data_IF_750969638760
#
_entry.id   IF_750969638760
#
_cell.length_a   1.000
_cell.length_b   1.000
_cell.length_c   1.000
_cell.angle_alpha   90.00
_cell.angle_beta   90.00
_cell.angle_gamma   90.00
#
_symmetry.space_group_name_H-M   'P 1'
#
loop_
_entity.id
_entity.type
_entity.pdbx_description
1 polymer ?
#
# COMPACT_ATOMS: atom_id res chain seq x y z
N UNK A 1 17.30 4.44 6.37
CA UNK A 1 15.81 3.65 6.33
C UNK A 1 15.87 2.41 5.85
N UNK A 2 14.97 1.98 6.29
CA UNK A 2 14.81 0.41 5.98
C UNK A 2 13.45 0.21 5.71
N UNK A 3 13.33 0.00 3.87
CA UNK A 3 11.90 -0.45 3.40
C UNK A 3 11.56 -1.63 3.57
N UNK A 4 10.87 -2.18 4.64
CA UNK A 4 10.54 -3.77 4.61
C UNK A 4 9.32 -3.56 3.33
N UNK A 5 9.48 -4.10 2.00
CA UNK A 5 8.53 -4.77 1.10
C UNK A 5 8.07 -6.09 1.88
N UNK A 6 7.19 -6.60 1.22
CA UNK A 6 6.78 -8.08 1.36
C UNK A 6 5.37 -8.45 1.18
N UNK A 7 4.63 -9.29 0.54
CA UNK A 7 4.00 -10.12 0.29
C UNK A 7 2.78 -9.66 0.07
N UNK A 8 2.14 -10.52 -0.90
CA UNK A 8 0.54 -10.16 -1.08
C UNK A 8 0.35 -10.86 -2.72
N UNK A 9 0.19 -11.43 -2.84
CA UNK A 9 -0.70 -12.38 -3.58
C UNK A 9 -0.28 -12.32 -5.03
N UNK A 10 -1.12 -13.41 -5.40
CA UNK A 10 -0.41 -14.06 -6.87
C UNK A 10 -0.40 -13.46 -8.21
N UNK A 11 -0.50 -12.45 -7.55
CA UNK A 11 0.13 -10.69 -9.19
C UNK A 11 0.79 -10.05 -8.34
N UNK A 12 2.15 -10.49 -9.16
CA UNK A 12 3.70 -9.58 -9.18
C UNK A 12 3.16 -8.17 -9.51
N UNK A 13 2.93 -7.34 -8.23
CA UNK A 13 3.23 -5.90 -8.06
C UNK A 13 4.61 -5.67 -8.09
N UNK A 14 5.71 -4.37 -8.60
CA UNK A 14 6.48 -4.25 -8.59
C UNK A 14 6.91 -3.35 -7.41
N UNK A 15 6.56 -4.05 -6.14
CA UNK A 15 6.38 -3.30 -5.61
C UNK A 15 5.81 -1.64 -5.16
N UNK A 16 4.84 -1.76 -5.95
CA UNK A 16 4.93 -0.12 -6.47
C UNK A 16 4.69 0.76 -5.10
N UNK A 17 3.71 1.07 -4.13
CA UNK A 17 3.82 2.22 -3.26
C UNK A 17 5.60 2.14 -2.93
N UNK A 18 5.93 1.12 -2.57
CA UNK A 18 7.32 1.45 -2.33
C UNK A 18 8.72 1.52 -2.90
N UNK A 19 8.33 1.20 -4.33
CA UNK A 19 9.35 1.35 -5.15
C UNK A 19 9.15 3.56 -5.88
N UNK A 20 7.59 3.90 -5.92
CA UNK A 20 7.99 5.08 -5.82
C UNK A 20 8.41 6.21 -4.62
N UNK A 21 8.13 5.14 -3.34
CA UNK A 21 8.57 6.08 -1.92
C UNK A 21 10.11 5.89 -1.92
N UNK A 22 10.71 4.77 -2.28
CA UNK A 22 12.35 4.62 -3.00
C UNK A 22 12.38 6.08 -3.11
N UNK A 23 11.80 6.09 -4.39
CA UNK A 23 12.45 7.27 -5.32
C UNK A 23 12.88 8.57 -4.60
N UNK A 24 11.21 8.96 -4.19
CA UNK A 24 11.26 10.06 -3.29
C UNK A 24 12.29 10.20 -2.21
N UNK A 25 12.57 9.33 -1.35
CA UNK A 25 13.61 9.25 -0.17
C UNK A 25 14.74 9.42 -0.75
N UNK A 26 15.67 8.52 -1.72
CA UNK A 26 16.62 8.51 -2.09
C UNK A 26 16.78 9.95 -3.01
N UNK A 27 16.11 10.46 -3.63
CA UNK A 27 16.12 11.98 -4.22
C UNK A 27 15.82 12.90 -3.05
N UNK A 28 15.64 13.09 -1.86
CA UNK A 28 15.40 13.31 -0.99
C UNK A 28 16.63 13.57 0.46
N UNK A 29 17.71 12.03 -0.46
CA UNK A 29 19.15 12.26 0.10
C UNK A 29 19.42 11.61 1.14
N UNK A 30 18.29 10.88 2.08
CA UNK A 30 17.93 9.86 2.45
C UNK A 30 18.88 8.06 1.96
N UNK A 31 19.51 8.15 3.17
CA UNK A 31 20.31 6.24 2.90
C UNK A 31 18.56 4.85 2.85
N UNK A 32 18.76 4.38 1.80
CA UNK A 32 17.18 3.19 1.80
C UNK A 32 18.30 1.93 1.61
N UNK A 33 18.04 1.02 2.36
CA UNK A 33 18.19 -0.30 2.72
C UNK A 33 16.65 -0.92 2.16
N UNK A 34 16.78 -1.82 1.19
CA UNK A 34 15.59 -2.88 0.74
C UNK A 34 15.50 -3.70 1.22
N UNK A 35 14.14 -4.45 1.53
CA UNK A 35 14.03 -5.56 1.74
C UNK A 35 13.02 -6.30 1.22
N UNK A 36 13.20 -7.08 0.55
CA UNK A 36 12.03 -7.90 -0.32
C UNK A 36 12.19 -9.55 -0.68
N UNK A 37 10.99 -10.06 -0.29
CA UNK A 37 11.44 -11.95 -0.63
C UNK A 37 10.70 -11.86 -2.23
N UNK A 38 10.54 -10.98 -2.91
CA UNK A 38 9.94 -11.18 -4.21
C UNK A 38 8.99 -12.10 -4.37
N UNK A 39 8.10 -12.06 -3.35
CA UNK A 39 7.05 -13.18 -3.21
C UNK A 39 5.66 -12.45 -4.45
N UNK A 40 5.75 -11.49 -4.18
CA UNK A 40 4.67 -10.12 -5.18
C UNK A 40 5.60 -9.13 -5.64
N UNK A 41 6.78 -9.52 -6.28
CA UNK A 41 7.54 -8.27 -6.82
C UNK A 41 8.60 -8.77 -7.77
N UNK A 42 9.20 -7.89 -8.47
CA UNK A 42 10.17 -8.06 -9.52
C UNK A 42 11.38 -8.05 -9.59
N UNK A 43 12.70 -8.79 -9.07
CA UNK A 43 13.90 -7.95 -9.22
C UNK A 43 14.30 -6.89 -10.42
N UNK A 44 13.85 -6.54 -11.12
CA UNK A 44 14.04 -5.85 -12.33
C UNK A 44 13.37 -4.26 -11.69
N UNK A 45 12.37 -4.60 -10.50
CA UNK A 45 12.46 -2.84 -10.18
C UNK A 45 13.73 -2.28 -9.47
N UNK A 46 14.86 -2.93 -8.73
CA UNK A 46 15.76 -2.46 -8.33
C UNK A 46 16.74 -1.73 -9.81
N UNK A 47 16.90 -2.28 -10.94
CA UNK A 47 17.37 -1.75 -11.79
C UNK A 47 16.73 -0.43 -12.43
N UNK A 48 15.60 -0.52 -11.84
CA UNK A 48 14.96 0.58 -12.50
C UNK A 48 14.96 1.68 -11.79
N UNK A 49 14.72 1.27 -10.34
CA UNK A 49 15.26 2.52 -9.28
C UNK A 49 16.66 3.08 -9.84
N UNK A 50 17.58 1.75 -9.66
CA UNK A 50 19.45 2.66 -10.12
C UNK A 50 19.17 3.73 -11.29
N UNK A 51 18.20 3.24 -11.97
CA UNK A 51 18.33 3.90 -14.07
C UNK A 51 17.30 5.85 -13.32
N UNK A 52 16.13 5.47 -12.46
CA UNK A 52 15.65 6.52 -12.40
C UNK A 52 16.19 7.63 -11.44
N UNK A 53 17.02 7.02 -10.38
CA UNK A 53 17.95 7.90 -9.27
C UNK A 53 19.30 8.05 -9.73
N UNK A 54 19.65 7.51 -10.16
CA UNK A 54 21.13 7.36 -10.38
C UNK A 54 22.01 6.94 -9.31
N UNK A 55 21.25 6.25 -8.71
CA UNK A 55 21.98 5.82 -6.87
C UNK A 55 21.53 4.44 -6.90
N UNK A 56 22.61 3.85 -6.20
CA UNK A 56 22.94 2.88 -5.61
C UNK A 56 22.44 2.53 -4.05
N UNK A 57 21.63 1.53 -3.76
CA UNK A 57 21.66 1.23 -2.49
C UNK A 57 21.79 -0.48 -1.98
N UNK A 58 21.78 -0.88 -0.82
CA UNK A 58 21.78 -2.56 -0.58
C UNK A 58 20.21 -2.52 -0.87
N UNK A 59 20.32 -4.29 -0.67
CA UNK A 59 19.43 -4.89 -1.09
C UNK A 59 19.12 -6.29 -0.76
N UNK A 60 18.66 -6.38 0.38
CA UNK A 60 18.16 -7.87 0.85
C UNK A 60 16.81 -8.58 0.94
N UNK A 61 17.26 -10.02 -0.02
CA UNK A 61 16.40 -10.61 -0.21
C UNK A 61 15.94 -12.03 1.24
N UNK A 62 14.55 -11.69 1.36
CA UNK A 62 13.92 -12.74 2.90
C UNK A 62 12.86 -12.09 3.42
N UNK A 63 11.87 -12.86 3.93
CA UNK A 63 10.71 -12.56 5.09
C UNK A 63 11.47 -11.92 6.06
N UNK A 64 10.15 -11.42 6.64
CA UNK A 64 9.89 -10.50 7.99
C UNK A 64 9.73 -11.50 8.75
N UNK A 65 9.21 -12.42 8.16
CA UNK A 65 8.87 -13.88 9.13
C UNK A 65 10.30 -14.11 9.70
N UNK A 66 11.30 -13.58 8.75
CA UNK A 66 12.10 -14.91 9.36
C UNK A 66 13.49 -13.92 10.41
N UNK A 67 13.68 -14.51 11.57
CA UNK A 67 14.56 -13.54 12.61
C UNK A 67 15.86 -13.60 12.01
N UNK A 68 16.58 -14.89 11.55
CA UNK A 68 17.87 -14.67 11.28
C UNK A 68 18.09 -13.95 10.40
N UNK A 69 17.22 -13.43 9.40
CA UNK A 69 17.28 -13.04 7.79
C UNK A 69 17.37 -11.75 8.83
N UNK A 70 16.37 -10.97 9.70
CA UNK A 70 16.13 -9.81 10.08
C UNK A 70 17.65 -9.08 11.29
N UNK A 71 17.80 -10.34 11.47
CA UNK A 71 19.13 -10.20 12.56
C UNK A 71 20.58 -9.90 11.71
N UNK A 72 20.51 -10.46 10.14
CA UNK A 72 21.83 -9.96 9.35
C UNK A 72 21.85 -8.92 8.86
N UNK A 73 20.03 -8.54 8.80
CA UNK A 73 20.04 -7.11 8.01
C UNK A 73 20.51 -5.80 8.90
N UNK A 74 19.84 -6.13 10.64
CA UNK A 74 20.24 -4.85 11.24
C UNK A 74 21.45 -5.01 11.86
N UNK A 75 22.24 -5.91 11.58
CA UNK A 75 23.29 -6.41 11.87
C UNK A 75 24.44 -5.51 11.05
N UNK A 76 24.18 -5.89 9.84
CA UNK A 76 25.27 -5.38 8.85
C UNK A 76 24.41 -3.84 8.57
N UNK A 77 23.34 -3.20 8.44
CA UNK A 77 23.01 -1.65 8.26
C UNK A 77 22.43 -1.25 9.60
N UNK A 78 22.76 0.10 9.53
CA UNK A 78 22.77 1.18 10.30
C UNK A 78 21.21 1.71 10.35
N UNK A 79 20.43 0.91 11.03
CA UNK A 79 19.13 1.10 10.43
C UNK A 79 18.43 2.52 11.41
N UNK A 80 17.91 3.46 11.33
CA UNK A 80 17.22 4.44 11.67
C UNK A 80 15.59 4.54 12.31
N UNK A 81 15.31 3.77 10.96
CA UNK A 81 13.91 4.23 10.67
C UNK A 81 13.70 3.26 10.17
N UNK A 82 12.01 2.35 10.48
CA UNK A 82 11.62 1.19 9.33
C UNK A 82 9.93 2.07 8.41
N UNK A 83 10.30 1.52 7.50
CA UNK A 83 8.46 1.62 6.75
C UNK A 83 8.61 0.49 6.34
N UNK A 84 7.25 0.34 6.56
CA UNK A 84 6.97 -1.21 6.88
C UNK A 84 5.25 -1.01 6.21
N UNK A 85 5.91 -1.96 4.58
CA UNK A 85 4.73 -2.29 3.68
C UNK A 85 4.49 -3.29 3.29
N UNK A 86 5.31 -4.30 4.32
CA UNK A 86 5.50 -5.67 3.55
C UNK A 86 4.00 -6.17 4.65
N UNK A 87 2.97 -6.47 3.70
CA UNK A 87 1.57 -7.33 3.73
C UNK A 87 1.33 -7.57 2.81
N UNK A 88 0.60 -9.00 2.63
CA UNK A 88 -1.04 -9.57 1.58
C UNK A 88 -2.06 -8.51 1.47
N UNK A 89 -2.24 -7.90 0.84
CA UNK A 89 -3.21 -6.74 0.98
C UNK A 89 -4.68 -6.83 -0.08
N UNK A 90 -4.85 -8.32 -1.34
CA UNK A 90 -6.09 -8.57 -1.57
C UNK A 90 -7.45 -9.32 -0.73
N UNK A 91 -7.80 -8.14 -0.83
CA UNK A 91 -9.38 -8.52 -0.07
C UNK A 91 -10.07 -10.00 -0.44
N UNK A 92 -10.14 -9.97 -1.85
CA UNK A 92 -10.52 -11.88 -1.90
C UNK A 92 -10.23 -12.74 -1.19
N UNK A 93 -8.95 -12.73 -1.79
CA UNK A 93 -8.15 -14.19 -1.23
C UNK A 93 -8.28 -13.95 0.39
N UNK A 94 -7.77 -12.59 1.40
CA UNK A 94 -7.83 -12.52 2.65
C UNK A 94 -8.97 -13.63 3.61
N UNK A 95 -10.65 -13.34 2.71
CA UNK A 95 -11.65 -14.05 2.97
C UNK A 95 -11.34 -15.81 2.63
N UNK A 96 -10.76 -15.54 1.45
CA UNK A 96 -11.00 -17.49 1.34
C UNK A 96 -9.76 -18.10 2.23
N UNK A 97 -8.56 -16.95 2.41
CA UNK A 97 -7.30 -17.62 3.20
C UNK A 97 -6.92 -17.06 4.24
N UNK A 98 -7.84 -16.60 5.28
CA UNK A 98 -7.61 -15.23 6.48
C UNK A 98 -6.59 -15.66 7.23
N UNK A 99 -5.87 -16.96 7.58
CA UNK A 99 -5.18 -17.71 8.78
C UNK A 99 -3.40 -17.52 7.48
N UNK A 100 -3.62 -17.27 6.13
CA UNK A 100 -2.54 -16.91 5.58
C UNK A 100 -2.08 -15.30 5.87
N UNK A 101 -3.33 -14.69 5.65
CA UNK A 101 -3.06 -13.40 5.96
C UNK A 101 -2.68 -12.86 7.71
N UNK A 102 -3.31 -13.54 8.50
CA UNK A 102 -2.89 -13.59 9.86
C UNK A 102 -1.46 -13.50 10.13
N UNK A 103 -1.23 -14.54 9.82
CA UNK A 103 0.36 -15.33 9.77
C UNK A 103 1.13 -14.10 9.32
N UNK A 104 0.58 -13.81 7.95
CA UNK A 104 1.88 -13.00 7.91
C UNK A 104 2.09 -11.62 7.96
N UNK A 105 0.77 -11.35 7.81
CA UNK A 105 0.62 -9.61 8.30
C UNK A 105 1.10 -9.52 9.75
N UNK A 106 0.28 -10.23 10.62
CA UNK A 106 0.20 -9.99 12.18
C UNK A 106 1.77 -10.60 12.22
N UNK A 107 1.94 -11.95 12.63
CA UNK A 107 3.34 -12.41 13.19
C UNK A 107 4.28 -11.60 12.43
N UNK A 108 4.47 -11.61 11.01
CA UNK A 108 5.65 -11.03 10.25
C UNK A 108 5.58 -9.29 10.94
N UNK A 109 4.82 -8.56 11.52
CA UNK A 109 4.85 -7.23 12.15
C UNK A 109 5.55 -7.52 13.67
N UNK A 110 4.88 -8.68 14.04
CA UNK A 110 5.07 -8.43 15.71
C UNK A 110 6.78 -8.86 15.63
N UNK A 111 7.43 -9.94 14.61
CA UNK A 111 8.49 -10.32 14.35
C UNK A 111 9.34 -9.26 14.37
N UNK A 112 9.25 -8.50 13.08
CA UNK A 112 9.70 -7.13 12.98
C UNK A 112 10.25 -5.82 14.30
N UNK A 113 8.94 -5.71 14.74
CA UNK A 113 9.09 -5.19 16.26
C UNK A 113 9.96 -5.42 17.35
N UNK A 114 9.93 -6.76 17.04
CA UNK A 114 10.67 -7.46 18.58
C UNK A 114 11.98 -7.36 17.64
N UNK A 115 12.55 -7.43 16.28
CA UNK A 115 14.01 -7.16 15.96
C UNK A 115 14.43 -5.70 16.32
N UNK A 116 13.35 -4.74 15.55
CA UNK A 116 13.88 -3.27 16.00
C UNK A 116 13.91 -2.68 17.43
N UNK A 117 13.08 -3.31 18.66
CA UNK A 117 13.31 -3.52 19.68
C UNK A 117 14.38 -4.01 20.68
N UNK A 118 15.05 -4.84 19.64
CA UNK A 118 16.28 -5.69 19.70
C UNK A 118 17.50 -4.66 19.49
N UNK A 119 17.66 -3.96 18.15
CA UNK A 119 18.45 -3.29 17.67
C UNK A 119 18.44 -1.87 18.18
N UNK A 120 17.38 -1.83 18.80
CA UNK A 120 17.11 0.05 19.55
C UNK A 120 16.90 0.65 18.07
N UNK A 121 15.97 0.18 17.11
CA UNK A 121 15.33 0.89 16.31
C UNK A 121 13.87 1.42 16.57
N UNK A 122 13.65 2.57 16.60
CA UNK A 122 12.33 2.61 17.44
C UNK A 122 11.42 3.78 16.50
N UNK A 123 11.48 3.89 15.49
CA UNK A 123 11.18 4.99 14.32
C UNK A 123 10.46 4.12 13.23
N UNK A 124 9.01 3.97 13.30
CA UNK A 124 8.75 3.42 11.89
C UNK A 124 7.07 4.14 11.19
N UNK A 125 7.13 4.03 10.02
CA UNK A 125 6.27 4.21 9.64
C UNK A 125 5.37 3.29 9.07
N UNK A 126 3.82 3.08 9.57
CA UNK A 126 3.50 1.85 8.78
C UNK A 126 2.45 2.50 7.79
N UNK A 127 2.28 1.48 6.61
CA UNK A 127 1.39 1.36 5.67
C UNK A 127 -0.07 0.69 6.03
N UNK A 128 -0.40 1.65 6.73
CA UNK A 128 -2.16 1.11 6.91
C UNK A 128 -3.16 1.57 5.77
N UNK A 129 -4.55 1.52 6.01
CA UNK A 129 -5.38 1.70 4.99
C UNK A 129 -6.48 1.74 5.66
N UNK A 130 -7.44 2.38 4.23
CA UNK A 130 -8.63 3.28 4.71
C UNK A 130 -9.98 2.69 4.60
N UNK A 131 -9.41 1.02 4.49
CA UNK A 131 -10.12 -0.04 5.01
C UNK A 131 -10.70 -0.27 6.46
N UNK A 132 -9.65 0.50 7.27
CA UNK A 132 -9.86 0.20 8.51
C UNK A 132 -11.54 1.03 9.22
N UNK A 133 -11.91 2.08 8.43
CA UNK A 133 -12.90 2.63 8.91
C UNK A 133 -14.42 2.14 8.72
N UNK A 134 -13.67 0.74 7.62
CA UNK A 134 -15.30 0.23 7.47
C UNK A 134 -16.48 0.56 6.69
N UNK A 135 -17.34 0.75 6.78
CA UNK A 135 -18.70 1.17 5.54
C UNK A 135 -19.60 2.08 6.57
N UNK A 136 -19.48 1.93 7.78
CA UNK A 136 -20.33 2.55 8.74
C UNK A 136 -20.36 4.79 8.92
N UNK A 137 -19.14 5.13 8.73
CA UNK A 137 -18.52 6.45 8.96
C UNK A 137 -19.12 7.01 7.37
N UNK A 138 -19.72 8.68 7.66
CA UNK A 138 -20.02 9.08 6.40
C UNK A 138 -18.57 9.83 6.05
N UNK A 139 -18.67 10.31 4.69
CA UNK A 139 -17.67 10.81 3.84
C UNK A 139 -17.57 12.64 4.21
N UNK A 140 -16.47 13.07 4.01
CA UNK A 140 -15.08 13.02 3.99
C UNK A 140 -14.23 12.11 5.50
N UNK A 141 -13.80 10.86 5.14
CA UNK A 141 -13.16 10.26 6.44
C UNK A 141 -12.09 10.80 7.37
N UNK A 142 -12.21 10.98 8.38
CA UNK A 142 -11.35 11.94 8.77
C UNK A 142 -10.75 10.71 10.43
N UNK A 143 -9.34 11.08 11.04
CA UNK A 143 -8.31 10.42 11.62
C UNK A 143 -8.93 9.70 12.66
N UNK A 144 -9.98 10.69 13.31
CA UNK A 144 -10.80 10.12 14.44
C UNK A 144 -11.82 9.46 14.70
N UNK A 145 -12.55 9.14 13.57
CA UNK A 145 -13.85 8.32 12.90
C UNK A 145 -13.78 6.77 13.73
N UNK A 146 -14.83 6.39 13.90
CA UNK A 146 -14.59 4.69 14.50
C UNK A 146 -14.09 4.02 13.35
N UNK A 147 -13.14 2.91 14.00
CA UNK A 147 -12.77 1.96 13.01
C UNK A 147 -13.54 0.91 13.22
N UNK A 148 -14.20 0.07 12.22
CA UNK A 148 -14.68 -1.22 11.89
C UNK A 148 -14.19 -1.83 10.68
N UNK A 149 -13.31 -2.39 10.45
CA UNK A 149 -12.72 -3.55 9.56
C UNK A 149 -13.81 -4.71 9.15
N UNK A 150 -13.78 -5.19 8.18
CA UNK A 150 -15.53 -5.74 7.61
C UNK A 150 -14.81 -6.87 6.76
N UNK A 151 -13.25 -7.32 6.44
CA UNK A 151 -12.35 -8.50 5.55
C UNK A 151 -11.62 -8.77 6.61
N UNK A 152 -10.65 -9.90 6.62
CA UNK A 152 -9.80 -9.98 7.10
C UNK A 152 -8.54 -9.45 6.94
N UNK A 153 -8.27 -9.09 5.37
CA UNK A 153 -7.05 -7.78 5.29
C UNK A 153 -7.40 -6.74 6.18
N UNK A 154 -8.11 -5.84 6.18
CA UNK A 154 -8.80 -4.52 6.99
C UNK A 154 -8.63 -5.12 8.31
N UNK A 155 -8.63 -6.15 9.04
CA UNK A 155 -8.67 -6.54 10.38
C UNK A 155 -7.39 -6.52 10.28
N UNK A 156 -6.18 -7.52 9.71
CA UNK A 156 -4.90 -7.36 10.22
C UNK A 156 -4.23 -5.80 10.14
N UNK A 157 -4.84 -4.87 9.14
CA UNK A 157 -4.30 -3.33 9.35
C UNK A 157 -4.69 -2.63 10.80
N UNK A 158 -6.17 -3.04 11.12
CA UNK A 158 -6.62 -2.46 12.19
C UNK A 158 -6.10 -2.85 13.79
N UNK A 159 -5.50 -4.41 13.45
CA UNK A 159 -4.55 -5.00 14.29
C UNK A 159 -3.21 -4.73 14.64
N UNK A 160 -2.74 -4.07 13.76
CA UNK A 160 -1.20 -4.11 13.40
C UNK A 160 -1.22 -2.10 13.82
N UNK A 161 -2.32 -1.49 13.60
CA UNK A 161 -2.62 0.30 14.15
C UNK A 161 -2.54 -0.21 15.83
N UNK A 162 -2.98 -0.71 16.18
CA UNK A 162 -3.47 -1.37 17.80
C UNK A 162 -2.08 -1.51 18.41
N UNK A 163 -1.71 -2.43 17.74
CA UNK A 163 -0.38 -3.26 18.10
C UNK A 163 0.44 -1.70 18.24
N UNK A 164 0.87 -1.50 16.79
CA UNK A 164 2.14 -0.42 16.99
C UNK A 164 1.77 0.85 18.16
N UNK A 165 -0.03 1.08 18.08
CA UNK A 165 -0.19 2.23 19.30
C UNK A 165 0.30 1.89 20.74
N UNK A 166 0.08 0.47 20.82
CA UNK A 166 0.14 -0.48 22.46
C UNK A 166 2.00 -0.75 22.50
N UNK A 167 2.92 -0.72 21.48
CA UNK A 167 4.35 -0.36 21.65
C UNK A 167 4.64 0.97 22.03
N UNK A 168 3.87 1.71 21.26
CA UNK A 168 4.45 3.24 21.54
C UNK A 168 4.18 3.44 22.74
N UNK A 169 3.03 3.27 23.82
CA UNK A 169 2.21 3.56 24.77
C UNK A 169 3.10 3.02 26.10
N UNK A 170 3.69 1.28 25.62
CA UNK A 170 4.66 1.07 26.61
C UNK A 170 5.87 1.29 27.10
N UNK A 171 6.51 1.96 25.57
CA UNK A 171 7.69 2.91 25.73
C UNK A 171 7.82 4.19 24.88
N UNK A 172 7.97 5.40 25.88
CA UNK A 172 7.61 6.70 25.21
C UNK A 172 9.14 6.60 24.40
N UNK A 173 9.72 6.48 23.80
CA UNK A 173 10.86 6.67 22.75
C UNK A 173 10.80 6.03 21.42
N UNK A 174 9.73 5.32 21.64
CA UNK A 174 8.92 4.86 20.24
C UNK A 174 8.02 6.44 19.11
N UNK A 175 8.68 5.99 18.04
CA UNK A 175 7.78 6.85 17.37
C UNK A 175 7.13 6.28 16.10
N UNK A 176 6.28 6.17 15.72
CA UNK A 176 5.06 5.56 15.11
C UNK A 176 4.23 6.34 14.31
N UNK A 177 3.85 6.27 13.24
CA UNK A 177 3.21 6.85 12.04
C UNK A 177 2.41 5.88 10.98
N UNK A 178 1.04 6.23 11.59
CA UNK A 178 0.35 5.03 10.80
C UNK A 178 -0.74 5.93 9.62
N UNK A 179 0.21 5.94 8.36
CA UNK A 179 -0.46 6.02 7.01
C UNK A 179 -1.75 5.50 6.76
N UNK A 180 -3.02 5.71 6.52
CA UNK A 180 -4.45 5.10 5.77
C UNK A 180 -4.56 5.69 4.71
N UNK A 181 -3.90 4.94 3.72
CA UNK A 181 -4.39 5.31 2.36
C UNK A 181 -5.78 5.26 1.85
N UNK A 182 -5.92 6.30 0.84
CA UNK A 182 -6.95 5.32 0.02
C UNK A 182 -6.55 4.80 -0.91
N UNK A 183 -6.63 5.14 -2.50
CA UNK A 183 -6.69 4.55 -3.73
C UNK A 183 -5.81 5.07 -4.81
N UNK A 184 -4.53 4.40 -4.49
CA UNK A 184 -3.07 4.68 -4.97
C UNK A 184 -3.38 4.29 -6.76
N UNK A 185 -2.88 5.37 -7.85
CA UNK A 185 -3.47 5.60 -8.81
C UNK A 185 -1.92 5.88 -9.40
N UNK A 186 -1.54 5.62 -10.96
CA UNK A 186 -0.92 6.30 -11.37
C UNK A 186 0.53 5.76 -11.40
N UNK A 187 1.57 6.37 -12.22
CA UNK A 187 2.92 5.88 -12.07
C UNK A 187 3.88 7.28 -12.21
N UNK A 188 5.46 6.67 -12.46
CA UNK A 188 6.08 7.32 -12.35
C UNK A 188 6.30 7.94 -13.77
N UNK A 189 6.54 9.27 -14.76
CA UNK A 189 6.86 9.49 -15.19
C UNK A 189 7.72 9.66 -16.10
N UNK A 190 8.86 8.41 -15.85
CA UNK A 190 10.08 8.27 -16.55
C UNK A 190 9.19 6.31 -17.48
N UNK A 191 8.22 6.21 -16.72
CA UNK A 191 7.47 4.85 -17.43
C UNK A 191 8.09 3.50 -17.23
N UNK A 192 9.05 3.81 -16.02
CA UNK A 192 10.00 2.55 -15.76
C UNK A 192 9.28 1.91 -14.35
N UNK A 193 8.82 2.75 -13.57
CA UNK A 193 7.64 1.89 -12.35
C UNK A 193 6.40 2.83 -12.69
N UNK A 194 5.38 1.17 -12.05
CA UNK A 194 4.03 1.64 -11.98
C UNK A 194 3.38 0.68 -11.45
N UNK A 195 1.89 0.91 -11.56
CA UNK A 195 1.25 -0.67 -10.80
C UNK A 195 1.42 -1.36 -12.28
N UNK A 196 1.99 -2.90 -12.01
CA UNK A 196 1.83 -3.80 -12.77
C UNK A 196 1.66 -5.19 -12.44
N UNK A 197 0.49 -5.54 -12.65
CA UNK A 197 0.33 -6.76 -11.85
C UNK A 197 0.29 -7.68 -12.70
N UNK A 198 0.51 -8.97 -11.98
CA UNK A 198 0.36 -10.17 -13.05
C UNK A 198 -0.86 -10.66 -13.11
N UNK A 199 -1.14 -11.20 -14.54
CA UNK A 199 -2.65 -11.34 -14.60
C UNK A 199 -3.51 -10.74 -14.48
N UNK A 200 -4.94 -11.35 -14.52
CA UNK A 200 -6.22 -10.07 -14.51
C UNK A 200 -6.17 -9.24 -13.18
N UNK A 201 -5.97 -7.76 -13.58
CA UNK A 201 -5.97 -6.97 -12.15
C UNK A 201 -7.41 -6.60 -11.66
N UNK A 202 -7.04 -6.84 -10.12
CA UNK A 202 -7.94 -6.51 -9.29
C UNK A 202 -8.16 -5.12 -9.44
N UNK A 203 -7.40 -4.06 -9.43
CA UNK A 203 -7.61 -2.46 -9.39
C UNK A 203 -7.97 -2.10 -10.13
N UNK A 204 -8.92 -0.90 -10.24
CA UNK A 204 -9.71 -0.59 -11.57
C UNK A 204 -8.61 0.11 -12.77
N UNK A 205 -7.47 0.64 -12.15
CA UNK A 205 -6.85 1.61 -13.05
C UNK A 205 -6.11 1.12 -13.65
N UNK A 206 -5.27 -0.32 -13.62
CA UNK A 206 -4.65 -1.40 -14.31
C UNK A 206 -5.57 -2.26 -15.12
N UNK A 207 -6.75 -2.42 -14.49
CA UNK A 207 -7.82 -3.03 -15.57
C UNK A 207 -8.05 -2.11 -16.48
N UNK A 208 -8.71 -0.91 -16.75
CA UNK A 208 -8.89 0.05 -17.27
C UNK A 208 -7.51 -0.14 -18.64
N UNK A 209 -6.23 -0.10 -17.95
CA UNK A 209 -4.97 0.04 -19.00
C UNK A 209 -4.64 -1.26 -19.62
N UNK A 210 -5.30 -1.90 -19.01
CA UNK A 210 -5.06 -3.58 -19.58
C UNK A 210 -6.33 -3.74 -20.67
N UNK A 211 -7.54 -2.85 -20.77
CA UNK A 211 -8.31 -2.64 -21.87
C UNK A 211 -7.81 -2.00 -23.25
N UNK A 212 -7.17 -1.02 -22.47
CA UNK A 212 -7.05 -0.09 -23.53
C UNK A 212 -5.75 -0.32 -24.92
N UNK A 213 -4.86 -0.74 -23.95
CA UNK A 213 -3.97 -1.86 -24.78
C UNK A 213 -4.12 -3.48 -25.75
N UNK A 214 -5.68 -3.56 -25.49
CA UNK A 214 -6.27 -4.82 -25.52
C UNK A 214 -5.50 -5.94 -25.33
N UNK A 215 -5.21 -6.16 -23.98
CA UNK A 215 -5.10 -7.22 -23.38
C UNK A 215 -6.36 -7.83 -22.42
N UNK A 216 -6.88 -7.10 -22.36
CA UNK A 216 -8.43 -7.40 -21.80
C UNK A 216 -9.68 -6.69 -22.43
N UNK A 217 -10.55 -7.75 -22.93
CA UNK A 217 -11.50 -7.33 -23.72
C UNK A 217 -12.34 -6.37 -23.51
N UNK A 218 -13.08 -6.05 -22.04
CA UNK A 218 -13.93 -5.40 -21.89
C UNK A 218 -13.58 -5.18 -20.31
N UNK A 219 -14.24 -4.09 -19.68
CA UNK A 219 -14.11 -3.59 -17.85
C UNK A 219 -15.37 -4.35 -17.74
N UNK A 220 -15.39 -5.09 -16.48
CA UNK A 220 -16.37 -5.50 -15.86
C UNK A 220 -17.36 -4.30 -14.37
N UNK A 221 -17.51 -3.46 -14.62
CA UNK A 221 -18.28 -2.58 -13.80
C UNK A 221 -19.45 -2.95 -13.19
N UNK A 222 -19.14 -3.04 -11.79
CA UNK A 222 -19.77 -4.04 -10.60
C UNK A 222 -20.82 -3.17 -10.09
N UNK A 223 -22.09 -3.32 -9.99
CA UNK A 223 -23.28 -2.56 -9.78
C UNK A 223 -23.40 -1.11 -10.20
N UNK A 224 -24.62 -0.75 -10.52
CA UNK A 224 -24.81 0.77 -11.29
C UNK A 224 -26.16 1.10 -10.65
N UNK A 225 -26.27 0.51 -9.42
CA UNK A 225 -27.65 1.61 -8.59
C UNK A 225 -26.84 1.49 -7.44
N UNK A 226 -25.83 2.16 -7.28
CA UNK A 226 -25.68 2.63 -5.36
C UNK A 226 -25.82 4.38 -6.21
N UNK A 227 -26.07 4.76 -4.56
CA UNK A 227 -26.75 6.11 -4.44
C UNK A 227 -25.77 7.35 -4.55
N UNK A 228 -24.88 7.32 -5.70
CA UNK A 228 -24.20 7.98 -6.51
C UNK A 228 -24.45 8.65 -7.55
N UNK A 229 -23.86 9.70 -8.01
CA UNK A 229 -24.41 10.60 -9.38
C UNK A 229 -24.52 9.66 -10.46
N UNK A 230 -23.56 8.52 -10.99
CA UNK A 230 -23.71 7.26 -12.15
C UNK A 230 -24.29 6.94 -11.77
N UNK A 231 -24.88 5.78 -10.22
CA UNK A 231 -25.03 4.72 -9.91
C UNK A 231 -23.81 3.70 -9.99
N UNK A 232 -22.44 4.07 -9.74
CA UNK A 232 -20.61 3.21 -9.76
C UNK A 232 -20.77 3.46 -8.68
N UNK A 233 -19.66 2.64 -7.78
CA UNK A 233 -19.21 2.92 -6.95
C UNK A 233 -17.89 4.40 -6.64
N UNK A 234 -18.13 5.29 -5.69
CA UNK A 234 -17.12 5.96 -5.22
C UNK A 234 -15.89 6.00 -4.79
N UNK A 235 -14.90 6.62 -5.23
CA UNK A 235 -13.71 6.13 -4.05
C UNK A 235 -13.10 7.55 -4.40
N UNK A 236 -12.39 7.60 -3.27
CA UNK A 236 -10.70 8.92 -3.02
C UNK A 236 -9.57 8.11 -4.11
N UNK A 237 -9.18 8.71 -5.10
CA UNK A 237 -7.63 8.48 -5.45
C UNK A 237 -6.83 8.99 -5.76
N UNK A 238 -5.67 8.69 -5.08
CA UNK A 238 -4.10 9.55 -4.81
C UNK A 238 -3.48 9.03 -5.87
N UNK A 239 -2.86 9.94 -6.77
CA UNK A 239 -1.53 9.93 -7.22
C UNK A 239 -0.55 8.79 -6.52
N UNK A 240 0.34 8.10 -7.11
CA UNK A 240 1.39 7.37 -6.21
C UNK A 240 2.72 8.44 -6.23
N UNK A 241 2.62 9.33 -7.03
CA UNK A 241 3.61 10.46 -6.64
C UNK A 241 3.30 11.11 -5.00
N UNK A 242 1.89 11.19 -4.90
CA UNK A 242 1.66 12.27 -3.98
C UNK A 242 1.49 11.19 -2.50
N UNK A 243 1.24 10.13 -2.84
CA UNK A 243 1.48 9.02 -1.80
C UNK A 243 3.09 8.92 -1.31
N UNK A 244 3.82 8.99 -2.60
CA UNK A 244 5.26 8.74 -2.07
C UNK A 244 5.91 9.95 -1.01
N UNK A 245 5.47 11.17 -1.52
CA UNK A 245 5.59 12.53 -1.00
C UNK A 245 5.30 12.25 0.67
N UNK A 246 3.84 11.59 0.97
CA UNK A 246 3.17 11.60 1.56
C UNK A 246 4.40 10.93 3.03
N UNK A 247 4.80 10.17 1.91
CA UNK A 247 5.76 9.21 3.04
C UNK A 247 7.01 10.05 3.63
N UNK A 248 7.20 10.42 2.24
CA UNK A 248 8.97 11.51 3.07
C UNK A 248 7.94 12.05 4.00
N UNK A 249 7.57 13.00 4.27
CA UNK A 249 6.86 14.01 5.10
C UNK A 249 6.55 13.37 6.23
N UNK A 250 5.91 12.15 6.23
CA UNK A 250 5.95 11.07 7.69
C UNK A 250 7.11 10.60 7.72
N UNK A 251 8.07 10.28 7.50
CA UNK A 251 9.35 9.81 7.96
C UNK A 251 10.12 10.98 8.77
N UNK A 252 9.97 12.38 7.87
CA UNK A 252 10.37 13.58 8.40
C UNK A 252 9.91 13.81 9.81
N UNK A 253 8.23 14.08 9.93
CA UNK A 253 7.87 14.17 11.31
C UNK A 253 7.89 13.07 12.21
N UNK A 254 8.04 11.48 11.46
CA UNK A 254 8.52 10.79 12.76
C UNK A 254 9.50 10.67 13.65
N UNK A 255 10.42 11.40 12.76
CA UNK A 255 11.85 11.17 12.87
C UNK A 255 12.18 12.74 14.05
N UNK A 256 11.40 13.20 13.86
CA UNK A 256 11.38 14.53 15.30
C UNK A 256 10.04 14.59 16.02
N UNK A 257 9.08 13.79 16.33
CA UNK A 257 8.15 13.28 17.22
C UNK A 257 8.26 11.67 17.93
N UNK A 258 7.69 11.42 18.95
CA UNK A 258 7.06 10.47 19.90
C UNK A 258 5.89 10.47 19.80
N UNK A 259 5.44 8.96 20.14
CA UNK A 259 4.33 8.37 20.27
C UNK A 259 3.93 7.74 19.09
N UNK A 260 2.43 8.11 19.04
CA UNK A 260 1.93 6.92 17.95
C UNK A 260 1.08 8.11 17.44
N UNK A 261 0.77 8.76 15.64
CA UNK A 261 0.11 9.35 15.05
C UNK A 261 -0.22 8.77 14.47
N UNK A 262 -1.95 9.35 13.24
CA UNK A 262 -2.39 8.74 12.32
C UNK A 262 -2.76 9.79 11.22
N UNK A 263 -1.92 9.34 10.05
CA UNK A 263 -3.04 10.09 9.23
C UNK A 263 -3.10 9.90 7.68
N UNK A 264 -4.39 10.22 7.32
CA UNK A 264 -4.98 10.07 5.80
C UNK A 264 -3.83 10.51 4.38
N UNK A 265 -3.91 9.43 3.73
CA UNK A 265 -3.46 10.19 2.38
C UNK A 265 -4.57 9.62 1.71
N UNK A 266 -5.41 10.79 1.11
CA UNK A 266 -6.35 10.53 -0.21
C UNK A 266 -6.12 12.04 -0.69
N UNK A 267 -7.03 12.55 -1.22
CA UNK A 267 -7.30 14.13 -1.89
C UNK A 267 -8.31 14.67 -1.71
N UNK A 268 -9.61 13.77 -0.78
CA UNK A 268 -10.43 14.44 -0.30
C UNK A 268 -11.81 14.69 -1.42
N UNK A 269 -11.53 14.30 -2.40
CA UNK A 269 -12.63 14.17 -3.36
C UNK A 269 -12.50 12.41 -3.79
N UNK A 270 -14.15 12.17 -3.96
CA UNK A 270 -14.42 11.03 -4.78
C UNK A 270 -14.73 11.11 -5.92
N UNK A 271 -14.35 10.25 -6.80
CA UNK A 271 -14.40 9.65 -7.89
C UNK A 271 -15.18 8.68 -8.09
N UNK A 272 -16.03 8.72 -9.00
CA UNK A 272 -16.79 7.59 -9.37
C UNK A 272 -15.98 6.18 -10.71
N UNK A 273 -16.60 4.65 -10.60
CA UNK A 273 -15.78 4.13 -11.92
C UNK A 273 -15.95 5.09 -13.42
N UNK A 274 -17.42 5.21 -13.42
CA UNK A 274 -17.46 5.93 -14.81
C UNK A 274 -16.78 7.26 -15.01
N UNK A 275 -16.56 7.95 -13.57
CA UNK A 275 -15.86 8.95 -14.16
C UNK A 275 -14.03 8.91 -14.58
N UNK A 276 -13.69 7.40 -13.95
CA UNK A 276 -12.52 7.49 -14.21
C UNK A 276 -11.99 7.11 -16.03
N UNK A 277 -13.20 6.24 -16.40
CA UNK A 277 -13.21 5.25 -17.68
C UNK A 277 -13.05 6.37 -18.96
N UNK A 278 -14.62 7.68 -18.18
CA UNK A 278 -14.72 8.72 -19.14
C UNK A 278 -13.49 9.62 -19.10
N UNK A 279 -12.35 9.99 -18.39
CA UNK A 279 -11.60 10.56 -17.73
C UNK A 279 -9.92 9.78 -18.73
N UNK A 280 -9.94 8.75 -18.45
CA UNK A 280 -9.68 7.88 -19.36
C UNK A 280 -9.04 7.96 -20.88
N UNK A 281 -10.84 7.78 -21.51
CA UNK A 281 -10.84 7.83 -22.72
C UNK A 281 -10.88 9.45 -23.30
N UNK A 282 -10.97 10.45 -22.53
CA UNK A 282 -10.75 11.64 -23.06
C UNK A 282 -9.52 12.08 -23.30
N UNK A 283 -8.46 11.50 -22.13
CA UNK A 283 -7.25 11.88 -22.31
C UNK A 283 -6.19 10.88 -23.34
N UNK A 284 -6.32 9.90 -23.33
CA UNK A 284 -5.86 9.14 -23.91
C UNK A 284 -6.32 8.81 -25.49
N UNK A 285 -7.74 9.62 -25.62
CA UNK A 285 -8.21 8.89 -26.81
C UNK A 285 -8.46 7.82 -27.68
N UNK A 286 -9.13 6.90 -26.42
CA UNK A 286 -8.77 5.39 -26.67
C UNK A 286 -10.27 5.29 -25.95
N UNK A 287 -11.29 4.18 -26.63
CA UNK A 287 -12.45 3.61 -26.12
C UNK A 287 -12.25 2.65 -25.00
N UNK A 288 -13.18 2.85 -24.23
CA UNK A 288 -13.01 1.58 -23.19
C UNK A 288 -14.24 0.60 -22.70
N UNK A 289 -14.18 -0.23 -23.43
CA UNK A 289 -15.68 -1.32 -23.46
C UNK A 289 -15.58 -1.65 -22.05
N UNK A 290 -17.01 -1.70 -21.49
CA UNK A 290 -17.52 -2.01 -20.50
C UNK A 290 -18.89 -2.50 -20.39
N UNK A 291 -18.91 -3.83 -19.24
CA UNK A 291 -20.02 -4.31 -19.28
C UNK A 291 -20.31 -4.03 -17.99
N UNK A 292 -21.68 -3.18 -17.26
CA UNK A 292 -22.38 -3.25 -16.76
C UNK A 292 -23.23 -3.86 -15.99
N UNK A 293 -22.66 -5.02 -14.63
CA UNK A 293 -22.96 -5.96 -14.21
C UNK A 293 -23.84 -5.34 -13.04
N UNK A 294 -25.18 -5.97 -13.04
CA UNK A 294 -26.23 -5.74 -11.94
C UNK A 294 -25.38 -6.96 -10.80
N UNK A 295 -25.73 -6.17 -9.76
CA UNK A 295 -25.17 -6.57 -7.95
C UNK A 295 -25.24 -8.68 -8.76
N UNK A 296 -23.89 -9.16 -9.03
CA UNK A 296 -23.88 -9.97 -8.13
C UNK A 296 -23.02 -9.58 -7.22
N UNK A 297 -23.41 -9.99 -6.05
CA UNK A 297 -23.06 -9.50 -5.06
C UNK A 297 -21.87 -10.38 -4.23
N UNK A 298 -21.07 -10.24 -4.59
CA UNK A 298 -19.72 -10.53 -3.97
C UNK A 298 -19.56 -9.93 -2.65
N UNK A 299 -19.59 -10.71 -1.83
CA UNK A 299 -19.92 -10.20 -0.14
C UNK A 299 -18.62 -9.48 0.04
N UNK A 300 -17.55 -9.53 -0.71
CA UNK A 300 -16.16 -8.87 -0.51
C UNK A 300 -15.34 -8.10 -1.43
N UNK A 301 -16.89 -7.27 -1.75
CA UNK A 301 -16.49 -5.55 -2.54
C UNK A 301 -16.80 -4.45 -2.16
N UNK A 302 -17.45 -4.36 -1.22
CA UNK A 302 -17.72 -3.15 -0.34
C UNK A 302 -16.59 -2.71 0.55
#
# INVERSE_FOLDING_TARGET
CLLSRGLGDVYKRQGYIGSHTTVELLNAGFDVVLVDDFSNSSPAVLERLEKITGKKFPFYQGSILDTDFLDKVFTNEDIELVIHFAAFKAVGESVQKPLKYYKNNISGTITLLEKMKEYDVKNIVFSSSATVYGTNNPSPMTEDMPTSAINPYGYTKLMMEQILTDVAASDPSWSVTNLRYFNPIGAHESGLIGELPNGIPNNLMPYITQVAIGKLPELNVFGDDYPTPDGTGVRDYIHVLDLASGHLAAVKYNLSHKGAEIFNLGTGHGYSVLDLVKTFEAENKVAIPYLSLIHISEPTRQ
#
